data_IF_099124948009
#
_entry.id   IF_099124948009
#
_cell.length_a   1.000
_cell.length_b   1.000
_cell.length_c   1.000
_cell.angle_alpha   90.00
_cell.angle_beta   90.00
_cell.angle_gamma   90.00
#
_symmetry.space_group_name_H-M   'P 1'
#
loop_
_entity.id
_entity.type
_entity.pdbx_description
1 polymer ?
#
# COMPACT_ATOMS: atom_id res chain seq x y z
N UNK A 1 -25.37 -19.00 -44.81
CA UNK A 1 -25.53 -18.53 -43.27
C UNK A 1 -24.60 -18.96 -42.13
N UNK A 2 -24.39 -20.54 -41.97
CA UNK A 2 -23.48 -21.23 -41.61
C UNK A 2 -21.93 -20.64 -41.66
N UNK A 3 -21.18 -20.33 -42.40
CA UNK A 3 -19.91 -19.83 -42.47
C UNK A 3 -20.18 -18.52 -42.46
N UNK A 4 -21.18 -17.44 -42.46
CA UNK A 4 -21.14 -16.58 -41.35
C UNK A 4 -21.39 -16.33 -40.23
N UNK A 5 -21.82 -17.57 -39.63
CA UNK A 5 -21.70 -17.69 -37.93
C UNK A 5 -20.56 -17.93 -37.80
N UNK A 6 -20.17 -19.09 -38.26
CA UNK A 6 -18.80 -19.50 -38.13
C UNK A 6 -17.68 -18.55 -38.01
N UNK A 7 -17.28 -17.62 -38.76
CA UNK A 7 -16.54 -16.49 -39.07
C UNK A 7 -16.52 -15.69 -37.95
N UNK A 8 -18.06 -15.14 -37.38
CA UNK A 8 -18.47 -14.12 -36.59
C UNK A 8 -17.19 -14.57 -35.35
N UNK A 9 -18.01 -16.17 -34.56
CA UNK A 9 -17.95 -16.71 -33.71
C UNK A 9 -16.25 -16.45 -33.48
N UNK A 10 -15.57 -17.06 -34.77
CA UNK A 10 -14.04 -17.09 -34.57
C UNK A 10 -13.37 -15.75 -34.24
N UNK A 11 -14.01 -14.53 -35.10
CA UNK A 11 -13.67 -13.04 -34.56
C UNK A 11 -14.14 -13.00 -33.24
N UNK A 12 -14.95 -13.59 -32.80
CA UNK A 12 -15.35 -12.65 -31.02
C UNK A 12 -14.41 -13.88 -30.36
N UNK A 13 -14.56 -15.19 -30.50
CA UNK A 13 -12.80 -16.08 -30.07
C UNK A 13 -11.66 -15.29 -29.85
N UNK A 14 -11.13 -15.09 -31.03
CA UNK A 14 -9.94 -14.14 -31.15
C UNK A 14 -9.87 -12.93 -30.31
N UNK A 15 -11.06 -12.14 -30.33
CA UNK A 15 -11.17 -10.76 -29.43
C UNK A 15 -11.67 -10.91 -27.76
N UNK A 16 -12.09 -12.13 -27.84
CA UNK A 16 -11.91 -12.58 -26.09
C UNK A 16 -10.04 -12.98 -25.64
N UNK A 17 -9.30 -14.06 -26.59
CA UNK A 17 -8.29 -14.06 -26.60
C UNK A 17 -6.99 -12.66 -26.57
N UNK A 18 -7.49 -12.34 -27.27
CA UNK A 18 -6.91 -10.86 -27.10
C UNK A 18 -6.99 -9.95 -25.92
N UNK A 19 -7.97 -9.73 -25.38
CA UNK A 19 -8.68 -8.97 -24.45
C UNK A 19 -7.94 -9.83 -23.29
N UNK A 20 -8.04 -11.10 -22.95
CA UNK A 20 -7.72 -12.09 -21.81
C UNK A 20 -8.58 -12.46 -20.34
N UNK A 21 -9.95 -11.41 -21.13
CA UNK A 21 -10.89 -11.81 -19.70
C UNK A 21 -12.09 -11.74 -20.34
N UNK A 22 -12.86 -12.21 -20.23
CA UNK A 22 -14.77 -11.81 -20.46
C UNK A 22 -15.61 -11.01 -19.41
N UNK A 23 -14.70 -10.41 -18.43
CA UNK A 23 -15.10 -9.49 -17.56
C UNK A 23 -15.28 -8.27 -17.89
N UNK A 24 -15.77 -7.37 -17.38
CA UNK A 24 -16.35 -5.51 -18.01
C UNK A 24 -14.60 -5.29 -18.13
N UNK A 25 -13.87 -5.46 -17.86
CA UNK A 25 -12.19 -4.88 -18.10
C UNK A 25 -11.55 -6.33 -18.51
N UNK A 26 -10.33 -5.47 -19.45
CA UNK A 26 -9.73 -6.46 -19.67
C UNK A 26 -8.42 -6.97 -18.99
N UNK A 27 -7.98 -8.06 -18.88
CA UNK A 27 -6.75 -8.51 -18.31
C UNK A 27 -5.75 -7.49 -18.07
N UNK A 28 -5.70 -7.11 -16.82
CA UNK A 28 -5.10 -6.13 -15.39
C UNK A 28 -3.56 -6.66 -15.68
N UNK A 29 -2.54 -6.22 -15.49
CA UNK A 29 -1.32 -6.92 -14.46
C UNK A 29 -1.75 -6.79 -13.29
N UNK A 30 -2.21 -5.90 -12.72
CA UNK A 30 -2.33 -5.79 -11.05
C UNK A 30 -3.58 -6.97 -10.79
N UNK A 31 -4.40 -7.35 -11.74
CA UNK A 31 -5.36 -8.43 -11.11
C UNK A 31 -4.38 -10.19 -11.57
N UNK A 32 -4.03 -9.91 -12.30
CA UNK A 32 -3.17 -11.34 -12.76
C UNK A 32 -2.19 -11.56 -11.91
N UNK A 33 -3.06 -12.34 -10.01
CA UNK A 33 -2.23 -12.65 -9.19
C UNK A 33 -2.81 -14.27 -9.12
N UNK A 34 -2.66 -15.47 -9.65
CA UNK A 34 -3.01 -17.03 -9.58
C UNK A 34 -2.38 -17.19 -8.56
N UNK A 35 -0.82 -17.27 -7.91
CA UNK A 35 -0.41 -17.78 -6.82
C UNK A 35 0.29 -16.38 -5.99
N UNK A 36 0.41 -17.25 -4.72
CA UNK A 36 1.22 -16.40 -3.88
C UNK A 36 2.50 -16.21 -4.31
N UNK A 37 3.34 -17.09 -5.60
CA UNK A 37 4.63 -16.55 -5.93
C UNK A 37 4.67 -16.07 -7.18
N UNK A 38 5.56 -14.56 -7.40
CA UNK A 38 5.12 -13.79 -8.50
C UNK A 38 6.06 -14.35 -9.78
N UNK A 39 6.82 -15.83 -9.33
CA UNK A 39 7.44 -16.20 -10.80
C UNK A 39 6.21 -16.99 -11.56
N UNK A 40 5.55 -17.70 -11.00
CA UNK A 40 4.22 -18.18 -11.06
C UNK A 40 3.21 -17.10 -11.71
N UNK A 41 3.04 -16.41 -11.80
CA UNK A 41 2.25 -15.19 -11.54
C UNK A 41 2.90 -14.63 -13.37
N UNK A 42 3.93 -14.42 -13.47
CA UNK A 42 4.50 -13.95 -14.19
C UNK A 42 4.54 -15.07 -15.31
N UNK A 43 4.58 -16.03 -15.08
CA UNK A 43 4.74 -17.26 -16.30
C UNK A 43 3.73 -17.54 -16.60
N UNK A 44 2.70 -17.45 -15.87
CA UNK A 44 1.08 -18.18 -16.56
C UNK A 44 0.59 -16.88 -17.66
N UNK A 45 1.22 -15.69 -17.98
CA UNK A 45 0.64 -14.57 -18.23
C UNK A 45 0.89 -15.14 -20.23
N UNK A 46 0.01 -14.66 -20.92
CA UNK A 46 0.20 -14.91 -22.16
C UNK A 46 1.28 -13.78 -23.16
N UNK A 47 2.35 -14.26 -23.56
CA UNK A 47 3.24 -13.86 -23.63
C UNK A 47 3.43 -11.81 -24.41
N UNK A 48 2.68 -12.23 -25.51
CA UNK A 48 2.10 -10.84 -25.73
C UNK A 48 1.42 -9.77 -25.13
N UNK A 49 1.05 -10.64 -24.25
CA UNK A 49 0.31 -9.33 -23.18
C UNK A 49 1.41 -9.13 -22.17
N UNK A 50 2.31 -10.00 -21.26
CA UNK A 50 3.49 -9.69 -20.76
C UNK A 50 4.69 -8.74 -21.68
N UNK A 51 4.89 -8.99 -22.63
CA UNK A 51 5.31 -7.92 -23.79
C UNK A 51 4.51 -6.55 -24.03
N UNK A 52 3.15 -6.53 -23.95
CA UNK A 52 2.68 -5.04 -24.32
C UNK A 52 2.93 -4.80 -22.62
N UNK A 53 2.48 -5.03 -21.32
CA UNK A 53 3.08 -4.54 -20.29
C UNK A 53 4.33 -3.88 -20.15
N UNK A 54 5.49 -4.86 -20.36
CA UNK A 54 6.27 -4.77 -20.37
C UNK A 54 6.92 -3.48 -21.34
N UNK A 55 6.93 -3.00 -22.23
CA UNK A 55 6.81 -2.40 -23.00
C UNK A 55 6.38 -0.87 -22.54
N UNK A 56 4.68 -0.90 -22.21
CA UNK A 56 4.06 0.04 -21.35
C UNK A 56 4.94 1.21 -20.59
N UNK A 57 5.52 0.19 -19.12
CA UNK A 57 6.63 0.08 -18.52
C UNK A 57 8.07 0.28 -18.61
N UNK A 58 8.63 0.24 -20.34
CA UNK A 58 9.74 0.85 -20.66
C UNK A 58 9.49 2.49 -20.72
N UNK A 59 8.14 2.79 -21.88
CA UNK A 59 7.92 3.60 -21.98
C UNK A 59 7.50 4.38 -21.00
N UNK A 60 7.46 4.31 -19.92
CA UNK A 60 6.98 5.23 -18.54
C UNK A 60 8.33 5.66 -17.51
N UNK A 61 9.00 4.53 -17.99
CA UNK A 61 10.34 4.63 -16.92
C UNK A 61 10.88 6.26 -17.06
N UNK A 62 10.71 7.15 -16.27
CA UNK A 62 11.89 8.12 -15.48
C UNK A 62 12.65 8.13 -15.75
N UNK A 63 13.92 8.30 -16.49
CA UNK A 63 15.48 8.31 -16.23
C UNK A 63 15.60 8.21 -14.91
N UNK A 64 16.05 7.57 -13.97
CA UNK A 64 16.55 8.10 -12.86
C UNK A 64 18.18 8.42 -13.19
N UNK A 65 18.56 9.78 -12.94
CA UNK A 65 19.36 9.87 -13.12
C UNK A 65 19.81 9.89 -11.18
N UNK A 66 21.22 9.71 -10.98
CA UNK A 66 21.66 9.79 -9.58
C UNK A 66 22.20 11.37 -9.56
N UNK A 67 21.82 12.04 -8.53
CA UNK A 67 22.34 13.74 -8.03
C UNK A 67 23.51 13.18 -7.46
N UNK A 68 24.21 14.27 -7.61
CA UNK A 68 25.84 13.80 -6.92
C UNK A 68 25.42 14.87 -5.42
N UNK A 69 26.37 14.14 -4.40
CA UNK A 69 26.21 14.82 -2.84
C UNK A 69 25.62 15.95 -2.71
N UNK A 70 26.11 17.04 -3.27
CA UNK A 70 25.64 18.53 -3.04
C UNK A 70 24.92 18.83 -3.44
N UNK A 71 24.04 18.31 -4.58
CA UNK A 71 22.95 18.82 -4.81
C UNK A 71 21.63 18.23 -4.31
N UNK A 72 21.79 16.49 -4.00
CA UNK A 72 21.30 16.16 -2.85
C UNK A 72 21.26 16.72 -1.33
N UNK A 73 22.24 17.23 -1.14
CA UNK A 73 22.18 18.06 0.40
C UNK A 73 21.20 19.37 0.22
N UNK A 74 21.87 20.27 -0.86
CA UNK A 74 20.92 21.58 -1.45
C UNK A 74 19.07 21.07 -1.41
N UNK A 75 18.59 19.91 -2.39
CA UNK A 75 17.68 19.52 -2.76
C UNK A 75 17.17 19.14 -1.33
N UNK A 76 17.74 18.44 -0.25
CA UNK A 76 16.76 17.63 1.18
C UNK A 76 16.71 19.10 1.65
N UNK A 77 17.56 20.15 2.02
CA UNK A 77 17.26 21.15 3.01
C UNK A 77 16.16 21.46 1.99
N UNK A 78 15.79 21.94 0.96
CA UNK A 78 14.54 22.66 0.29
C UNK A 78 13.48 21.93 0.20
N UNK A 79 13.12 20.55 -0.30
CA UNK A 79 12.17 19.76 0.28
C UNK A 79 11.76 19.00 1.27
N UNK A 80 12.63 18.75 2.32
CA UNK A 80 12.75 18.28 3.99
C UNK A 80 12.82 19.19 4.75
N UNK A 81 12.89 20.19 4.81
CA UNK A 81 13.12 21.58 5.74
C UNK A 81 13.40 20.83 7.08
N UNK A 82 13.93 20.01 7.95
CA UNK A 82 14.27 19.58 8.94
C UNK A 82 13.78 20.64 9.91
N UNK A 83 12.28 20.46 10.59
CA UNK A 83 11.79 21.49 11.69
C UNK A 83 12.55 20.79 12.75
N UNK A 84 13.79 21.39 13.59
CA UNK A 84 14.28 21.27 14.34
C UNK A 84 13.17 21.56 15.64
N UNK A 85 12.09 21.11 16.11
CA UNK A 85 11.47 20.66 17.02
C UNK A 85 12.13 19.90 18.30
N UNK A 86 13.22 20.85 18.99
CA UNK A 86 13.64 20.27 20.13
C UNK A 86 12.39 20.46 21.50
N UNK A 87 12.12 19.38 21.10
CA UNK A 87 11.44 18.54 22.12
C UNK A 87 12.21 17.77 23.16
N UNK A 88 12.64 19.05 24.32
CA UNK A 88 13.35 18.28 25.51
C UNK A 88 12.91 17.22 26.18
N UNK A 89 11.94 16.47 26.00
CA UNK A 89 11.43 15.19 26.46
C UNK A 89 12.36 14.09 26.04
N UNK A 90 13.25 13.55 26.32
CA UNK A 90 13.66 11.65 26.33
C UNK A 90 12.85 11.27 26.55
N UNK A 91 12.02 10.47 25.34
CA UNK A 91 11.04 9.12 25.39
C UNK A 91 12.02 8.22 26.24
N UNK A 92 11.95 7.58 27.39
CA UNK A 92 11.94 6.87 28.18
C UNK A 92 12.30 5.43 27.26
N UNK A 93 11.45 4.67 26.21
CA UNK A 93 11.22 3.83 25.78
C UNK A 93 10.74 4.33 24.05
N UNK A 94 11.23 3.80 23.08
CA UNK A 94 10.57 3.96 21.74
C UNK A 94 9.11 3.25 21.61
N UNK A 95 7.78 4.06 20.72
CA UNK A 95 7.10 3.19 21.35
C UNK A 95 6.88 2.65 19.64
N UNK A 96 5.93 1.85 20.28
CA UNK A 96 5.38 1.26 18.72
C UNK A 96 4.89 2.01 17.41
N UNK A 97 4.89 2.02 16.27
CA UNK A 97 4.50 2.63 15.53
C UNK A 97 3.42 2.36 14.42
N UNK A 98 2.38 2.41 14.25
CA UNK A 98 1.89 1.56 13.01
C UNK A 98 1.01 2.74 12.22
N UNK A 99 1.27 2.52 11.22
CA UNK A 99 0.44 3.59 9.99
C UNK A 99 -0.36 3.02 9.13
N UNK A 100 -1.45 3.17 9.01
CA UNK A 100 -2.34 2.22 8.12
C UNK A 100 -3.01 3.17 6.76
N UNK A 101 -2.87 2.85 5.60
CA UNK A 101 -3.12 3.56 4.48
C UNK A 101 -4.64 2.95 3.93
N UNK A 102 -5.78 3.84 4.66
CA UNK A 102 -7.13 2.92 4.76
C UNK A 102 -7.66 3.69 3.30
N UNK A 103 -7.63 2.88 2.16
CA UNK A 103 -8.55 2.72 0.95
C UNK A 103 -9.61 3.65 1.20
N UNK A 104 -10.62 4.17 0.52
CA UNK A 104 -11.41 4.74 0.40
C UNK A 104 -11.90 5.66 1.42
N UNK A 105 -11.79 5.90 2.86
CA UNK A 105 -11.81 6.40 3.48
C UNK A 105 -11.59 8.08 3.14
N UNK A 106 -13.16 8.76 2.71
CA UNK A 106 -12.94 9.92 2.62
C UNK A 106 -13.76 11.02 3.62
N UNK A 107 -13.30 11.49 3.54
CA UNK A 107 -14.09 13.14 4.05
C UNK A 107 -15.68 12.98 4.58
N UNK A 108 -16.46 12.34 3.12
CA UNK A 108 -17.22 12.13 2.75
C UNK A 108 -18.43 11.39 3.95
N UNK A 109 -17.68 10.03 3.80
CA UNK A 109 -18.68 9.14 5.05
C UNK A 109 -18.97 10.40 6.48
N UNK A 110 -18.21 11.24 6.69
CA UNK A 110 -18.43 12.26 7.96
C UNK A 110 -19.79 12.64 8.06
N UNK A 111 -19.88 13.42 6.57
CA UNK A 111 -21.18 13.62 6.19
C UNK A 111 -22.39 12.99 6.55
N UNK A 112 -22.13 11.39 6.01
CA UNK A 112 -23.52 10.45 5.89
C UNK A 112 -23.66 10.00 7.40
N UNK A 113 -22.33 10.09 8.26
CA UNK A 113 -22.51 9.66 9.31
C UNK A 113 -23.72 10.14 10.75
N UNK A 114 -23.97 9.01 10.55
CA UNK A 114 -25.46 9.46 11.50
C UNK A 114 -25.38 8.20 12.63
N UNK A 115 -25.04 8.31 14.24
CA UNK A 115 -25.12 7.13 14.88
C UNK A 115 -26.48 6.37 15.21
N UNK A 116 -27.47 6.96 14.97
CA UNK A 116 -28.59 6.79 15.18
C UNK A 116 -29.45 6.17 13.68
N UNK A 117 -29.40 6.38 12.59
CA UNK A 117 -29.85 5.73 11.35
C UNK A 117 -28.62 5.37 10.91
N UNK A 118 -27.59 5.85 10.52
CA UNK A 118 -26.77 5.18 9.42
C UNK A 118 -25.08 5.25 10.23
N UNK A 119 -24.57 4.08 10.99
CA UNK A 119 -23.29 4.32 11.76
C UNK A 119 -22.48 4.35 11.32
N UNK A 120 -21.52 4.86 10.34
CA UNK A 120 -20.64 4.67 9.31
C UNK A 120 -19.04 4.14 10.44
N UNK A 121 -18.84 5.30 11.06
CA UNK A 121 -18.20 5.73 11.90
C UNK A 121 -17.55 4.49 12.43
N UNK A 122 -18.65 3.79 13.45
CA UNK A 122 -18.81 3.00 14.79
C UNK A 122 -17.81 3.22 15.38
N UNK A 123 -16.62 2.43 15.96
CA UNK A 123 -16.06 2.24 17.18
C UNK A 123 -15.05 3.53 16.65
N UNK A 124 -14.85 4.17 15.37
CA UNK A 124 -13.62 5.07 15.21
C UNK A 124 -14.25 6.43 15.37
N UNK A 125 -15.84 6.80 15.69
CA UNK A 125 -16.63 7.87 16.15
C UNK A 125 -15.83 8.26 16.70
N UNK A 126 -15.80 7.73 18.48
CA UNK A 126 -15.17 8.18 19.03
C UNK A 126 -13.47 8.96 18.95
N UNK A 127 -13.20 8.60 18.28
CA UNK A 127 -11.52 9.22 18.47
C UNK A 127 -11.74 10.07 17.39
N UNK A 128 -12.68 9.94 16.26
CA UNK A 128 -12.22 11.51 15.46
C UNK A 128 -13.15 12.64 16.53
N UNK A 129 -13.90 12.18 17.36
CA UNK A 129 -14.63 13.55 18.08
C UNK A 129 -13.65 13.72 18.84
N UNK A 130 -12.99 12.85 19.84
CA UNK A 130 -11.85 13.14 20.62
C UNK A 130 -10.79 13.98 20.14
N UNK A 131 -10.30 13.85 18.69
CA UNK A 131 -9.20 14.51 17.96
C UNK A 131 -9.75 15.83 17.35
N UNK A 132 -11.37 16.28 17.56
CA UNK A 132 -11.37 16.97 16.82
C UNK A 132 -11.54 18.25 17.95
N UNK A 133 -11.55 17.87 19.36
CA UNK A 133 -11.48 19.24 20.69
C UNK A 133 -10.11 19.64 20.28
N UNK A 134 -10.49 20.96 20.64
CA UNK A 134 -9.67 22.24 19.94
C UNK A 134 -8.42 22.87 21.39
N UNK A 135 -7.50 23.00 20.53
CA UNK A 135 -6.01 23.45 21.42
C UNK A 135 -6.05 24.15 23.10
N UNK A 136 -7.18 24.09 23.31
CA UNK A 136 -7.09 24.78 25.03
C UNK A 136 -7.67 23.78 26.02
N UNK A 137 -7.51 22.37 25.49
CA UNK A 137 -8.24 21.49 26.81
C UNK A 137 -6.92 20.94 27.74
N UNK A 138 -7.06 21.30 28.95
CA UNK A 138 -5.88 20.69 30.25
C UNK A 138 -5.56 19.49 30.59
N UNK A 139 -6.32 18.50 29.48
CA UNK A 139 -6.19 17.07 29.46
C UNK A 139 -5.14 16.66 28.31
N UNK A 140 -4.49 15.81 28.44
CA UNK A 140 -3.45 15.24 27.69
C UNK A 140 -4.46 14.58 26.45
N UNK A 141 -4.20 15.08 24.93
CA UNK A 141 -5.19 14.58 23.98
C UNK A 141 -4.22 13.90 23.33
N UNK A 142 -4.91 12.55 23.13
CA UNK A 142 -4.49 11.25 22.74
C UNK A 142 -4.77 10.90 21.35
N UNK A 143 -5.87 11.44 20.57
CA UNK A 143 -6.46 12.17 19.11
C UNK A 143 -6.04 13.24 18.60
N UNK A 144 -6.12 13.09 17.38
CA UNK A 144 -5.48 14.07 16.43
C UNK A 144 -6.05 13.78 15.14
N UNK A 145 -7.14 15.26 14.54
CA UNK A 145 -7.92 14.44 13.08
C UNK A 145 -6.94 15.97 12.76
N UNK A 146 -6.63 15.56 11.38
CA UNK A 146 -6.21 16.41 10.56
C UNK A 146 -7.17 16.68 8.92
N UNK A 147 -7.70 17.35 9.13
CA UNK A 147 -9.24 17.85 8.14
C UNK A 147 -9.30 18.10 6.63
N UNK A 148 -7.57 19.06 6.62
CA UNK A 148 -6.64 19.56 5.65
C UNK A 148 -6.22 18.74 5.30
N UNK A 149 -6.08 17.43 4.97
CA UNK A 149 -5.27 16.53 4.78
C UNK A 149 -5.36 16.18 3.61
N UNK A 150 -5.00 15.74 2.59
CA UNK A 150 -4.99 15.48 1.49
C UNK A 150 -3.96 14.35 0.88
N UNK A 151 -4.43 12.89 0.00
CA UNK A 151 -3.66 12.37 -0.66
C UNK A 151 -2.69 12.99 -1.22
N UNK A 152 -1.48 12.46 -1.68
CA UNK A 152 -0.64 13.20 -3.14
C UNK A 152 -0.90 12.59 -3.95
N UNK A 153 -1.52 11.84 -4.37
CA UNK A 153 -1.81 11.23 -5.66
C UNK A 153 -3.58 10.90 -5.72
N UNK A 154 -4.15 10.75 -6.64
CA UNK A 154 -5.41 10.25 -6.89
C UNK A 154 -5.16 8.58 -7.25
N UNK A 155 -5.26 7.88 -6.36
CA UNK A 155 -4.99 6.25 -6.16
C UNK A 155 -3.84 5.47 -5.21
N UNK A 156 -4.48 4.51 -4.72
CA UNK A 156 -3.38 4.01 -3.77
C UNK A 156 -2.67 3.35 -3.88
N UNK A 157 -1.81 2.98 -5.19
CA UNK A 157 -0.36 3.01 -5.40
C UNK A 157 0.70 3.97 -5.63
N UNK A 158 0.28 4.85 -6.18
CA UNK A 158 0.65 6.19 -5.71
C UNK A 158 0.66 6.93 -4.24
N UNK A 159 -0.15 6.64 -3.62
CA UNK A 159 -0.42 6.97 -2.18
C UNK A 159 0.16 6.42 -1.03
N UNK A 160 0.89 5.00 -1.60
CA UNK A 160 1.36 4.33 -0.82
C UNK A 160 3.06 4.41 -1.31
N UNK A 161 3.11 4.88 -2.88
CA UNK A 161 4.52 4.98 -2.90
C UNK A 161 5.01 6.58 -2.58
N UNK A 162 3.93 6.69 -2.23
CA UNK A 162 4.39 8.65 -1.34
C UNK A 162 4.35 8.49 -0.27
N UNK A 163 3.82 7.52 0.55
CA UNK A 163 3.43 7.80 1.89
C UNK A 163 4.87 6.80 2.38
N UNK A 164 5.03 5.66 1.76
CA UNK A 164 5.82 4.65 2.45
C UNK A 164 7.45 4.51 1.79
N UNK A 165 7.28 4.76 0.53
CA UNK A 165 8.47 4.94 -0.01
C UNK A 165 9.32 6.43 -0.46
N UNK A 166 8.40 7.49 -0.14
CA UNK A 166 8.88 9.05 -0.02
C UNK A 166 9.16 9.21 -1.82
N UNK A 167 8.44 8.30 -2.87
CA UNK A 167 8.33 8.63 -4.32
C UNK A 167 7.25 9.43 -5.29
N UNK A 168 7.61 10.34 -5.73
CA UNK A 168 5.93 10.83 -6.71
C UNK A 168 5.65 9.69 -7.61
N UNK A 169 6.45 8.80 -7.65
CA UNK A 169 6.21 7.71 -8.76
C UNK A 169 5.56 6.61 -8.29
N UNK A 170 4.35 6.70 -8.87
CA UNK A 170 3.77 5.42 -8.27
C UNK A 170 4.55 4.05 -9.17
N UNK A 171 5.17 3.90 -10.14
CA UNK A 171 5.27 2.59 -10.68
C UNK A 171 6.81 2.50 -10.24
N UNK A 172 7.52 3.38 -9.22
CA UNK A 172 8.87 2.84 -8.80
C UNK A 172 9.59 1.59 -8.22
N UNK A 173 8.49 0.78 -7.61
CA UNK A 173 8.29 -0.70 -7.41
C UNK A 173 8.55 -1.52 -8.92
N UNK A 174 7.94 -0.80 -10.13
CA UNK A 174 8.30 -1.84 -11.15
C UNK A 174 9.06 -1.81 -12.10
N UNK A 175 9.45 -0.34 -12.22
CA UNK A 175 10.44 0.26 -12.84
C UNK A 175 11.94 -0.28 -12.83
N UNK A 176 12.85 0.60 -13.23
CA UNK A 176 14.28 0.14 -13.02
C UNK A 176 14.92 0.81 -11.18
N UNK A 177 14.08 1.54 -11.16
CA UNK A 177 14.34 1.33 -9.51
C UNK A 177 13.73 0.38 -8.20
N UNK A 178 13.27 -0.79 -8.99
CA UNK A 178 13.06 -1.74 -8.49
C UNK A 178 13.92 -2.81 -7.63
N UNK A 179 15.28 -2.83 -7.80
CA UNK A 179 15.92 -3.42 -6.96
C UNK A 179 17.17 -2.13 -6.32
N UNK A 180 16.95 -0.84 -6.40
CA UNK A 180 17.37 0.25 -5.59
C UNK A 180 16.97 0.47 -4.78
N UNK A 181 17.84 0.78 -3.11
CA UNK A 181 17.76 1.04 -2.26
C UNK A 181 17.37 2.49 -2.21
N UNK A 182 16.27 2.88 -1.81
CA UNK A 182 16.29 4.69 -1.47
C UNK A 182 16.85 5.05 -0.32
N UNK A 183 17.98 6.19 -0.37
CA UNK A 183 18.58 6.48 1.21
C UNK A 183 17.09 6.66 2.16
N UNK A 184 16.42 7.14 2.16
CA UNK A 184 15.40 7.68 3.00
C UNK A 184 13.93 7.40 2.99
N UNK A 185 13.48 6.31 3.37
CA UNK A 185 12.41 5.83 3.27
C UNK A 185 12.18 5.38 4.95
N UNK A 186 10.47 5.63 5.24
CA UNK A 186 10.16 5.04 6.28
C UNK A 186 10.67 3.55 7.00
N UNK A 187 10.83 2.67 6.00
CA UNK A 187 11.25 1.37 5.94
C UNK A 187 12.58 1.53 6.52
N UNK A 188 13.69 2.23 5.86
CA UNK A 188 15.14 2.38 6.30
C UNK A 188 14.95 3.40 8.03
N UNK A 189 14.73 4.69 8.01
CA UNK A 189 14.58 5.28 9.04
C UNK A 189 14.39 4.57 9.92
N UNK A 190 12.90 3.87 10.20
CA UNK A 190 12.76 2.86 11.45
C UNK A 190 14.03 1.65 11.38
N UNK A 191 14.17 0.64 10.50
CA UNK A 191 15.35 0.28 10.17
C UNK A 191 16.76 0.30 11.18
N UNK A 192 16.96 1.95 10.89
CA UNK A 192 18.35 2.48 11.03
C UNK A 192 17.97 2.66 12.43
N UNK A 193 16.81 2.91 13.36
CA UNK A 193 16.41 3.41 14.47
C UNK A 193 16.55 1.89 15.27
N UNK A 194 16.77 0.75 15.15
CA UNK A 194 16.85 -0.16 15.39
C UNK A 194 14.93 -1.05 15.99
N UNK A 195 14.27 -0.61 14.48
CA UNK A 195 13.03 -0.76 15.18
C UNK A 195 12.75 -2.78 14.16
N UNK A 196 11.92 -3.29 14.81
CA UNK A 196 11.55 -4.57 13.91
C UNK A 196 10.24 -3.71 12.84
N UNK A 197 10.96 -3.49 11.71
CA UNK A 197 9.84 -2.86 10.87
C UNK A 197 9.02 -4.04 9.65
N UNK A 198 7.57 -4.42 9.59
CA UNK A 198 6.58 -5.02 9.07
C UNK A 198 6.00 -4.47 8.19
N UNK A 199 5.72 -5.01 6.94
CA UNK A 199 4.97 -4.32 6.20
C UNK A 199 3.41 -5.67 5.99
N UNK A 200 2.52 -5.04 6.20
CA UNK A 200 1.07 -6.06 6.06
C UNK A 200 -0.02 -5.55 5.08
N UNK A 201 -0.45 -6.44 4.62
CA UNK A 201 -1.31 -6.33 3.47
C UNK A 201 -2.58 -7.04 3.03
N UNK A 202 -3.36 -7.18 3.50
CA UNK A 202 -5.11 -7.33 2.90
C UNK A 202 -4.97 -8.28 1.61
N UNK A 203 -4.26 -7.84 0.69
CA UNK A 203 -4.03 -8.19 -0.63
C UNK A 203 -3.07 -9.00 -0.81
N UNK A 204 -2.09 -9.59 -2.08
CA UNK A 204 -1.30 -10.05 -2.34
C UNK A 204 0.22 -8.95 -2.81
N UNK A 205 1.00 -9.35 -2.12
CA UNK A 205 2.52 -9.09 -1.59
C UNK A 205 3.11 -8.78 -2.90
N UNK A 206 1.95 -9.15 -4.35
CA UNK A 206 3.19 -8.91 -5.58
C UNK A 206 2.50 -7.78 -6.37
N UNK A 207 1.00 -7.49 -6.12
CA UNK A 207 0.22 -6.76 -6.17
C UNK A 207 1.48 -5.28 -6.38
N UNK A 208 1.65 -4.33 -7.73
CA UNK A 208 2.34 -3.26 -7.62
C UNK A 208 4.04 -3.98 -7.02
N UNK A 209 4.48 -5.02 -7.09
CA UNK A 209 5.67 -5.45 -6.52
C UNK A 209 6.05 -4.88 -5.06
N UNK A 210 4.81 -4.24 -4.23
CA UNK A 210 5.25 -3.37 -3.11
C UNK A 210 5.63 -4.69 -1.67
N UNK A 211 5.62 -6.17 -2.22
CA UNK A 211 5.61 -6.82 -1.04
C UNK A 211 7.64 -6.63 -1.15
N UNK A 212 8.24 -6.72 -2.55
CA UNK A 212 9.49 -7.37 -2.51
C UNK A 212 10.46 -6.15 -2.20
N UNK A 213 9.44 -5.09 -3.05
CA UNK A 213 10.09 -3.97 -2.83
C UNK A 213 10.59 -3.15 -1.11
N UNK A 214 9.41 -3.29 -0.40
CA UNK A 214 9.26 -2.89 0.84
C UNK A 214 10.47 -3.77 1.68
N UNK A 215 10.72 -5.22 0.84
CA UNK A 215 12.19 -5.52 1.73
C UNK A 215 13.22 -5.50 1.11
N UNK A 216 13.36 -4.67 -0.07
CA UNK A 216 14.19 -4.07 -0.56
C UNK A 216 14.68 -2.78 0.29
N UNK A 217 13.63 -1.97 0.64
CA UNK A 217 14.17 -0.80 1.11
C UNK A 217 14.32 -1.16 2.84
N UNK A 218 13.99 -2.22 3.47
CA UNK A 218 14.19 -2.47 4.79
C UNK A 218 12.95 -3.12 5.34
N UNK A 219 12.23 -3.84 4.99
CA UNK A 219 11.40 -4.56 5.99
C UNK A 219 11.88 -6.12 5.83
N UNK A 220 11.57 -6.20 7.42
CA UNK A 220 11.72 -7.24 8.09
C UNK A 220 11.02 -8.73 7.74
N UNK A 221 9.81 -8.19 7.31
CA UNK A 221 8.89 -9.05 7.21
C UNK A 221 7.47 -8.16 6.23
N UNK A 222 7.02 -9.87 5.67
CA UNK A 222 6.09 -8.99 4.42
C UNK A 222 5.13 -9.78 4.75
N UNK A 223 4.09 -9.74 5.60
CA UNK A 223 2.36 -10.29 5.42
C UNK A 223 1.62 -9.98 4.30
N UNK A 224 0.89 -11.25 4.04
CA UNK A 224 0.10 -10.80 2.62
C UNK A 224 -1.29 -11.41 2.62
N UNK A 225 -2.67 -11.32 2.22
CA UNK A 225 -3.28 -12.36 2.13
C UNK A 225 -3.32 -13.97 1.90
N UNK A 226 -2.05 -14.49 1.53
CA UNK A 226 -2.10 -16.11 1.29
C UNK A 226 -1.66 -16.52 2.90
N UNK A 227 -0.94 -15.42 3.25
CA UNK A 227 -0.42 -15.61 5.10
C UNK A 227 -1.49 -15.73 6.11
N UNK A 228 -1.97 -14.72 5.51
CA UNK A 228 -3.36 -14.47 6.68
C UNK A 228 -4.72 -15.60 6.42
N UNK A 229 -4.34 -16.58 5.41
CA UNK A 229 -5.53 -17.18 4.64
C UNK A 229 -5.40 -18.64 5.59
N UNK A 230 -4.04 -18.63 5.70
CA UNK A 230 -3.04 -19.82 6.46
C UNK A 230 -2.97 -19.24 7.99
N UNK A 231 -2.82 -18.45 8.71
CA UNK A 231 -3.48 -18.31 9.90
C UNK A 231 -4.81 -17.96 10.06
N UNK A 232 -5.35 -17.87 9.58
CA UNK A 232 -6.66 -17.27 10.01
C UNK A 232 -7.76 -17.87 8.68
N UNK A 233 -8.08 -19.17 8.57
CA UNK A 233 -8.69 -20.20 7.83
C UNK A 233 -9.70 -19.86 7.42
N UNK A 234 -11.06 -18.91 8.75
CA UNK A 234 -12.08 -18.09 8.11
C UNK A 234 -12.18 -17.28 7.41
N UNK A 235 -10.97 -16.40 7.24
CA UNK A 235 -10.84 -15.43 6.29
C UNK A 235 -10.99 -16.09 4.95
N UNK A 236 -11.19 -16.74 4.00
CA UNK A 236 -11.14 -17.50 3.28
C UNK A 236 -12.90 -16.81 2.76
N UNK A 237 -13.71 -17.26 3.52
CA UNK A 237 -14.72 -17.22 3.31
C UNK A 237 -15.04 -15.84 2.53
N UNK A 238 -14.47 -15.06 2.80
CA UNK A 238 -14.65 -13.63 2.24
C UNK A 238 -14.15 -13.37 1.43
N UNK A 239 -13.32 -13.99 0.97
CA UNK A 239 -11.79 -13.43 0.11
C UNK A 239 -12.39 -13.74 -1.15
N UNK A 240 -11.99 -12.38 -1.94
CA UNK A 240 -12.10 -12.25 -3.22
C UNK A 240 -10.61 -11.77 -3.97
N UNK A 241 -11.16 -10.67 -5.49
CA UNK A 241 -9.69 -10.38 -6.16
C UNK A 241 -8.96 -9.71 -5.30
N UNK A 242 -9.28 -8.91 -4.55
CA UNK A 242 -8.44 -7.79 -3.30
C UNK A 242 -7.90 -8.51 -2.64
N UNK A 243 -8.06 -9.52 -1.89
CA UNK A 243 -7.67 -10.17 -0.89
C UNK A 243 -8.72 -11.06 0.25
N UNK A 244 -8.20 -11.05 1.39
CA UNK A 244 -9.34 -11.01 2.74
C UNK A 244 -9.55 -9.43 3.17
N UNK A 245 -10.82 -9.91 3.80
CA UNK A 245 -11.33 -8.62 4.90
C UNK A 245 -10.04 -8.36 5.90
N UNK A 246 -9.84 -6.75 5.52
CA UNK A 246 -8.85 -5.71 7.03
C UNK A 246 -8.86 -5.84 8.09
N UNK A 247 -9.84 -6.59 8.47
CA UNK A 247 -9.71 -6.96 9.88
C UNK A 247 -8.97 -8.16 10.55
N UNK A 248 -8.26 -9.16 9.16
CA UNK A 248 -7.59 -10.07 9.65
C UNK A 248 -6.07 -9.73 9.63
N UNK A 249 -6.06 -8.45 9.20
CA UNK A 249 -4.62 -7.70 9.14
C UNK A 249 -4.38 -7.09 10.41
N UNK A 250 -5.13 -6.50 10.73
CA UNK A 250 -5.41 -5.36 11.70
C UNK A 250 -5.07 -6.47 13.24
N UNK A 251 -5.55 -7.01 13.27
CA UNK A 251 -5.72 -8.86 14.08
C UNK A 251 -4.34 -9.09 14.24
N UNK A 252 -4.03 -9.38 13.10
CA UNK A 252 -2.17 -9.82 13.04
C UNK A 252 -0.94 -8.94 13.64
N UNK A 253 -1.81 -7.73 12.91
CA UNK A 253 -0.85 -6.58 13.37
C UNK A 253 -1.13 -6.38 15.06
N UNK A 254 -2.28 -6.77 15.96
CA UNK A 254 -2.00 -6.68 17.42
C UNK A 254 -1.56 -7.65 17.98
N UNK A 255 -1.70 -9.05 17.46
CA UNK A 255 -0.83 -10.32 17.86
C UNK A 255 0.65 -9.98 18.00
N UNK A 256 1.05 -9.28 17.07
CA UNK A 256 2.38 -8.81 16.37
C UNK A 256 2.80 -8.07 17.58
N UNK A 257 2.10 -6.93 17.75
CA UNK A 257 2.60 -5.92 18.58
C UNK A 257 2.55 -6.58 19.96
N UNK A 258 1.61 -7.38 21.02
CA UNK A 258 1.60 -7.89 22.14
C UNK A 258 2.24 -8.77 22.12
N UNK A 259 3.43 -9.40 21.37
CA UNK A 259 4.60 -10.26 21.46
C UNK A 259 5.79 -9.49 21.24
N UNK A 260 5.87 -7.69 20.67
CA UNK A 260 6.92 -7.08 20.34
C UNK A 260 8.16 -7.27 21.91
N UNK A 261 9.25 -7.37 21.58
CA UNK A 261 10.04 -7.42 22.20
C UNK A 261 11.12 -6.14 22.20
N UNK A 262 10.99 -5.38 21.07
CA UNK A 262 11.74 -4.69 20.40
C UNK A 262 10.97 -3.42 20.05
N UNK A 263 11.29 -2.44 20.03
CA UNK A 263 10.29 -1.54 19.12
C UNK A 263 9.84 -1.68 17.69
N UNK A 264 8.46 -1.73 16.88
CA UNK A 264 7.92 -2.45 16.17
C UNK A 264 7.18 -1.18 15.00
N UNK A 265 7.94 -1.02 13.85
CA UNK A 265 6.75 -0.15 12.91
C UNK A 265 6.20 -1.17 12.18
N UNK A 266 5.01 -1.34 11.98
CA UNK A 266 3.90 -2.14 10.88
C UNK A 266 3.11 -0.76 10.15
N UNK A 267 3.56 -1.07 8.74
CA UNK A 267 2.91 -0.12 7.65
C UNK A 267 1.69 -1.30 7.26
N UNK A 268 0.46 -0.73 7.03
CA UNK A 268 -0.84 -1.44 6.68
C UNK A 268 -1.63 -1.16 5.53
N UNK A 269 -1.69 -1.91 4.42
CA UNK A 269 -2.45 -1.32 3.56
C UNK A 269 -3.49 -2.45 2.80
#
# INVERSE_FOLDING_TARGET
>A
LVSFVLNLTLIALVFIGIRGSVSAFPLREDEHHIAANALINHISTNPIIAFSWALSHYKEQDSFQAVNLDEFEALQSELFPVFQHNSQKSISKSPNVVVVLMESLGTNMLSLDNALNFDLLMGFRAHFEAGKVVQNSSKPQNDFVFMNFLSSTNGTAGSFASLFFLSPNANISLGLAKDKKLALTPFSVYKNAGYEVIYITSGNRSWQNFGDYATTLGADAVYDSNFLMLRYPQSKQNANIYGVLDEFAYKFAFELLQKATKPTFIAIL
#
